data_IF_475494747108
#
_entry.id   IF_475494747108
#
_cell.length_a   1.000
_cell.length_b   1.000
_cell.length_c   1.000
_cell.angle_alpha   90.00
_cell.angle_beta   90.00
_cell.angle_gamma   90.00
#
_symmetry.space_group_name_H-M   'P 1'
#
loop_
_entity.id
_entity.type
_entity.pdbx_description
1 polymer ?
#
# COMPACT_ATOMS: atom_id res chain seq x y z
N UNK A 1 -22.70 23.00 99.61
CA UNK A 1 -22.48 23.53 98.41
C UNK A 1 -22.03 23.50 97.42
N UNK A 2 -20.58 22.96 98.00
CA UNK A 2 -19.66 23.12 96.74
C UNK A 2 -19.43 22.32 95.74
N UNK A 3 -20.02 20.95 95.94
CA UNK A 3 -19.98 19.64 94.77
C UNK A 3 -20.86 20.10 93.83
N UNK A 4 -21.73 20.71 94.09
CA UNK A 4 -22.54 21.21 92.78
C UNK A 4 -22.67 21.99 91.57
N UNK A 5 -21.58 23.25 92.18
CA UNK A 5 -20.94 24.27 91.06
C UNK A 5 -20.10 23.31 89.87
N UNK A 6 -18.83 22.47 90.86
CA UNK A 6 -18.04 22.08 90.14
C UNK A 6 -18.46 20.76 89.03
N UNK A 7 -19.40 20.30 89.11
CA UNK A 7 -20.39 19.69 88.62
C UNK A 7 -21.21 19.90 87.41
N UNK A 8 -21.39 21.51 87.29
CA UNK A 8 -21.83 22.30 86.57
C UNK A 8 -21.68 22.60 85.72
N UNK A 9 -20.42 23.36 86.13
CA UNK A 9 -18.84 23.49 85.66
C UNK A 9 -18.70 22.31 84.04
N UNK A 10 -18.44 21.32 85.04
CA UNK A 10 -17.76 20.44 84.11
C UNK A 10 -18.76 20.08 83.17
N UNK A 11 -19.81 19.89 83.52
CA UNK A 11 -21.13 19.33 82.32
C UNK A 11 -21.38 20.61 81.43
N UNK A 12 -21.04 22.08 81.74
CA UNK A 12 -21.09 22.91 80.65
C UNK A 12 -20.10 22.99 79.37
N UNK A 13 -18.82 22.72 80.55
CA UNK A 13 -17.15 22.62 79.62
C UNK A 13 -17.62 21.31 78.57
N UNK A 14 -17.82 19.93 78.85
CA UNK A 14 -18.67 19.44 78.34
C UNK A 14 -18.96 19.55 77.05
N UNK A 15 -20.28 20.21 77.53
CA UNK A 15 -21.27 20.51 75.97
C UNK A 15 -20.78 21.13 75.39
N UNK A 16 -19.81 22.46 75.74
CA UNK A 16 -19.39 23.07 75.06
C UNK A 16 -17.64 22.58 74.20
N UNK A 17 -17.03 21.52 74.43
CA UNK A 17 -16.57 20.59 73.86
C UNK A 17 -16.91 20.29 72.52
N UNK A 18 -18.47 19.69 72.92
CA UNK A 18 -18.99 18.68 72.00
C UNK A 18 -19.72 20.07 70.90
N UNK A 19 -19.96 20.96 71.24
CA UNK A 19 -20.38 22.01 70.01
C UNK A 19 -19.41 22.85 69.26
N UNK A 20 -18.40 22.96 70.06
CA UNK A 20 -17.03 23.64 69.08
C UNK A 20 -16.63 22.08 68.13
N UNK A 21 -17.07 21.24 68.36
CA UNK A 21 -16.63 20.04 67.62
C UNK A 21 -17.89 19.77 66.47
N UNK A 22 -18.73 20.79 66.20
CA UNK A 22 -19.50 20.42 65.01
C UNK A 22 -18.68 21.36 64.12
N UNK A 23 -17.86 22.24 64.13
CA UNK A 23 -17.28 22.37 62.56
C UNK A 23 -16.64 21.38 62.04
N UNK A 24 -17.37 20.74 61.12
CA UNK A 24 -17.41 19.64 59.96
C UNK A 24 -16.23 19.58 59.23
N UNK A 25 -15.00 19.47 59.81
CA UNK A 25 -13.90 19.10 59.27
C UNK A 25 -14.47 18.47 57.96
N UNK A 26 -14.23 18.92 56.78
CA UNK A 26 -14.12 18.33 55.70
C UNK A 26 -13.12 17.86 55.54
N UNK A 27 -13.70 16.15 56.07
CA UNK A 27 -12.75 14.55 56.07
C UNK A 27 -12.67 14.54 54.22
N UNK A 28 -11.56 14.59 53.87
CA UNK A 28 -10.92 14.07 52.30
C UNK A 28 -9.89 12.99 52.46
N UNK A 29 -10.45 12.12 51.57
CA UNK A 29 -9.69 10.78 51.04
C UNK A 29 -8.93 10.91 49.64
N UNK A 30 -7.84 10.49 49.28
CA UNK A 30 -7.80 10.77 47.93
C UNK A 30 -6.98 8.97 47.70
N UNK A 31 -7.44 8.09 46.66
CA UNK A 31 -7.07 7.12 46.21
C UNK A 31 -5.20 7.43 46.22
N UNK A 32 -4.45 6.36 46.65
CA UNK A 32 -2.72 6.55 46.45
C UNK A 32 -2.50 6.27 44.88
N UNK A 33 -3.67 5.31 44.54
CA UNK A 33 -3.18 5.14 42.90
C UNK A 33 -4.31 5.82 41.62
N UNK A 34 -3.79 6.27 40.91
CA UNK A 34 -5.12 6.95 39.50
C UNK A 34 -5.90 5.66 39.01
N UNK A 35 -7.30 6.33 38.46
CA UNK A 35 -8.40 5.70 38.24
C UNK A 35 -7.60 5.75 36.46
N UNK A 36 -7.39 4.21 36.66
CA UNK A 36 -7.48 3.66 35.35
C UNK A 36 -8.86 2.96 33.98
N UNK A 37 -8.65 3.25 32.98
CA UNK A 37 -9.37 3.03 32.14
C UNK A 37 -9.20 1.45 31.02
N UNK A 38 -10.30 1.33 30.38
CA UNK A 38 -10.05 0.27 29.28
C UNK A 38 -8.71 0.38 28.02
N UNK A 39 -7.82 -0.23 28.14
CA UNK A 39 -7.24 0.01 26.42
C UNK A 39 -7.80 -0.02 24.82
N UNK A 40 -7.40 1.11 24.20
CA UNK A 40 -8.48 1.10 22.85
C UNK A 40 -7.94 -0.37 22.02
N UNK A 41 -8.91 -0.83 21.36
CA UNK A 41 -8.75 -2.26 20.74
C UNK A 41 -9.02 -2.62 19.25
N UNK A 42 -8.34 -2.05 18.11
CA UNK A 42 -9.04 -2.08 16.90
C UNK A 42 -9.83 -3.21 16.28
N UNK A 43 -10.73 -3.34 15.22
CA UNK A 43 -11.43 -4.36 14.71
C UNK A 43 -11.92 -3.99 13.27
N UNK A 44 -11.85 -5.42 12.59
CA UNK A 44 -11.83 -4.86 11.12
C UNK A 44 -13.92 -4.84 11.29
N UNK A 45 -14.00 -4.23 9.92
CA UNK A 45 -16.02 -3.66 9.99
C UNK A 45 -16.95 -5.31 10.26
N UNK A 46 -16.63 -6.00 9.48
CA UNK A 46 -17.21 -6.95 9.27
C UNK A 46 -16.44 -8.48 9.57
N UNK A 47 -17.56 -8.80 10.48
CA UNK A 47 -17.38 -10.52 10.85
C UNK A 47 -17.11 -10.50 12.09
N UNK A 48 -16.53 -11.74 12.49
CA UNK A 48 -15.88 -11.77 14.12
C UNK A 48 -15.22 -10.47 14.60
N UNK A 49 -15.54 -10.13 15.47
CA UNK A 49 -14.85 -9.18 16.09
C UNK A 49 -13.06 -9.71 16.48
N UNK A 50 -12.52 -9.99 15.67
CA UNK A 50 -11.38 -10.09 16.14
C UNK A 50 -10.45 -8.72 15.99
N UNK A 51 -10.18 -9.02 17.07
CA UNK A 51 -9.41 -8.19 17.84
C UNK A 51 -7.99 -7.73 17.15
N UNK A 52 -7.98 -6.51 17.20
CA UNK A 52 -6.17 -6.13 16.28
C UNK A 52 -6.13 -6.37 14.55
N UNK A 53 -7.39 -6.06 14.19
CA UNK A 53 -7.35 -5.81 12.63
C UNK A 53 -7.89 -4.85 12.39
N UNK A 54 -8.13 -5.13 10.65
CA UNK A 54 -8.55 -3.40 10.28
C UNK A 54 -8.94 -4.23 8.96
N UNK A 55 -9.78 -3.71 8.22
CA UNK A 55 -10.40 -3.64 6.93
C UNK A 55 -9.31 -2.44 6.16
N UNK A 56 -8.42 -3.33 4.88
CA UNK A 56 -8.11 -2.24 4.11
C UNK A 56 -8.81 -2.42 2.50
N UNK A 57 -9.31 -1.45 2.18
CA UNK A 57 -9.77 -1.19 0.72
C UNK A 57 -9.43 -0.04 -0.55
N UNK A 58 -9.33 -0.99 -1.50
CA UNK A 58 -8.44 0.45 -2.76
C UNK A 58 -9.78 0.97 -3.66
N UNK A 59 -10.00 2.35 -3.36
CA UNK A 59 -10.98 2.96 -4.21
C UNK A 59 -11.10 3.97 -5.43
N UNK A 60 -11.81 4.24 -6.28
CA UNK A 60 -11.20 5.21 -7.39
C UNK A 60 -11.41 6.42 -6.92
N UNK A 61 -12.74 6.94 -5.99
CA UNK A 61 -13.20 8.21 -5.61
C UNK A 61 -12.62 8.58 -4.16
N UNK A 62 -12.25 9.70 -3.76
CA UNK A 62 -11.92 10.14 -2.37
C UNK A 62 -12.69 10.03 -0.86
N UNK A 63 -14.15 9.72 -1.48
CA UNK A 63 -15.08 9.19 -0.34
C UNK A 63 -14.88 7.62 0.18
N UNK A 64 -14.12 7.16 -1.03
CA UNK A 64 -13.46 5.83 -0.54
C UNK A 64 -15.27 4.81 -0.66
N UNK A 65 -15.81 5.14 -1.85
CA UNK A 65 -17.41 4.09 -2.09
C UNK A 65 -17.12 3.19 -2.85
N UNK A 66 -16.28 3.61 -4.23
CA UNK A 66 -16.15 2.76 -5.03
C UNK A 66 -14.77 2.05 -5.36
N UNK A 67 -15.01 0.65 -4.64
CA UNK A 67 -13.89 0.23 -4.71
C UNK A 67 -13.47 -0.50 -6.01
N UNK A 68 -12.29 -0.99 -6.00
CA UNK A 68 -11.56 -1.31 -7.09
C UNK A 68 -11.83 -2.78 -7.51
N UNK A 69 -11.90 -3.86 -8.56
CA UNK A 69 -11.58 -5.11 -8.52
C UNK A 69 -11.01 -5.68 -8.02
N UNK A 70 -11.16 -7.08 -7.05
CA UNK A 70 -10.08 -7.76 -6.24
C UNK A 70 -8.57 -8.11 -7.53
N UNK A 71 -9.38 -8.76 -8.87
CA UNK A 71 -8.55 -8.93 -9.80
C UNK A 71 -7.35 -7.60 -10.53
N UNK A 72 -8.42 -6.78 -10.71
CA UNK A 72 -8.02 -5.10 -10.63
C UNK A 72 -6.60 -4.52 -10.07
N UNK A 73 -5.06 -4.23 -11.12
CA UNK A 73 -4.57 -3.57 -10.66
C UNK A 73 -4.60 -2.28 -9.92
N UNK A 74 -4.32 -1.40 -8.74
CA UNK A 74 -4.43 -0.32 -8.46
C UNK A 74 -3.50 0.65 -8.98
N UNK A 75 -3.95 1.95 -9.14
CA UNK A 75 -3.04 2.70 -10.21
C UNK A 75 -3.30 3.93 -9.16
N UNK A 76 -2.22 4.88 -9.72
CA UNK A 76 -1.73 6.17 -9.37
C UNK A 76 -3.21 7.00 -9.91
N UNK A 77 -3.61 7.74 -8.46
CA UNK A 77 -5.12 8.40 -8.84
C UNK A 77 -6.00 7.59 -7.93
N UNK A 78 -6.16 6.34 -7.47
CA UNK A 78 -6.73 5.53 -6.68
C UNK A 78 -6.54 6.01 -5.00
N UNK A 79 -6.91 5.66 -4.49
CA UNK A 79 -7.53 5.77 -2.71
C UNK A 79 -7.42 4.67 -1.94
N UNK A 80 -6.27 4.87 -0.98
CA UNK A 80 -6.57 3.61 -0.10
C UNK A 80 -7.22 3.73 1.27
N UNK A 81 -7.83 3.23 1.25
CA UNK A 81 -8.64 3.23 2.69
C UNK A 81 -8.43 2.13 3.65
N UNK A 82 -7.83 2.55 4.97
CA UNK A 82 -8.05 1.96 6.64
C UNK A 82 -9.20 1.77 7.34
N UNK A 83 -10.10 1.09 7.36
CA UNK A 83 -11.46 1.35 8.02
C UNK A 83 -11.58 0.47 9.04
N UNK A 84 -11.46 0.57 10.25
CA UNK A 84 -12.19 0.31 11.57
C UNK A 84 -12.91 0.19 12.70
N UNK A 85 -13.06 -0.74 13.13
CA UNK A 85 -14.11 -0.10 14.69
C UNK A 85 -13.18 -0.23 16.16
N UNK A 86 -13.15 0.84 16.51
CA UNK A 86 -12.59 1.24 17.85
C UNK A 86 -13.24 1.06 18.74
N UNK A 87 -13.14 -0.14 19.75
CA UNK A 87 -13.42 -0.85 20.51
C UNK A 87 -12.87 0.29 22.19
N UNK A 88 -13.79 0.70 22.94
CA UNK A 88 -12.97 1.17 23.72
C UNK A 88 -13.92 1.57 25.09
N UNK A 89 -14.19 0.69 26.62
CA UNK A 89 -15.18 0.29 27.81
C UNK A 89 -15.16 1.43 28.43
N UNK A 90 -14.51 2.57 28.09
CA UNK A 90 -14.82 3.57 28.67
C UNK A 90 -15.63 4.87 28.07
N UNK A 91 -15.65 4.48 26.21
CA UNK A 91 -16.28 5.82 25.58
C UNK A 91 -14.96 6.41 25.08
N UNK A 92 -14.06 6.23 25.68
CA UNK A 92 -12.81 7.45 24.70
C UNK A 92 -12.88 7.10 23.53
N UNK A 93 -12.87 8.09 22.66
CA UNK A 93 -13.05 8.07 21.39
C UNK A 93 -11.35 8.69 20.45
N UNK A 94 -11.28 8.28 19.18
CA UNK A 94 -10.73 8.89 18.67
C UNK A 94 -10.75 9.85 17.53
N UNK A 95 -9.97 11.40 16.93
CA UNK A 95 -10.38 12.27 16.25
C UNK A 95 -9.38 12.11 15.26
N UNK A 96 -7.86 11.71 15.55
CA UNK A 96 -7.15 11.52 14.70
C UNK A 96 -5.60 11.09 15.07
N UNK A 97 -5.53 10.56 16.34
CA UNK A 97 -4.08 9.95 17.28
C UNK A 97 -4.09 8.55 15.79
N UNK A 98 -4.96 7.71 16.08
CA UNK A 98 -4.74 6.69 14.85
C UNK A 98 -4.17 6.81 13.95
N UNK A 99 -4.36 8.36 13.18
CA UNK A 99 -4.24 8.76 11.57
C UNK A 99 -2.62 9.40 12.09
N UNK A 100 -1.80 9.61 13.19
CA UNK A 100 -1.25 10.96 13.69
C UNK A 100 -0.12 9.71 13.60
N UNK A 101 -0.23 8.28 14.05
CA UNK A 101 0.71 7.20 14.18
C UNK A 101 1.16 6.01 12.74
N UNK A 102 0.14 6.60 11.93
CA UNK A 102 0.21 5.99 10.28
C UNK A 102 1.93 6.06 9.73
N UNK A 103 2.24 4.77 9.82
CA UNK A 103 3.38 4.81 8.66
C UNK A 103 3.24 4.17 7.59
N UNK A 104 2.72 3.81 5.98
CA UNK A 104 3.02 3.68 4.94
C UNK A 104 3.89 2.68 4.66
N UNK A 105 4.48 1.46 4.33
CA UNK A 105 5.73 0.97 3.95
C UNK A 105 5.44 0.48 2.50
N UNK A 106 6.19 0.97 1.37
CA UNK A 106 6.33 0.63 0.09
C UNK A 106 7.72 0.04 -0.19
N UNK A 107 7.93 -1.40 -1.27
CA UNK A 107 8.74 -1.68 -1.64
C UNK A 107 8.38 -2.54 -3.21
N UNK A 108 9.47 -2.84 -4.05
CA UNK A 108 9.42 -2.81 -4.93
C UNK A 108 9.95 -3.84 -5.32
N UNK A 109 10.10 -5.02 -6.74
CA UNK A 109 10.39 -6.00 -7.44
C UNK A 109 12.03 -5.55 -7.97
N UNK A 110 13.09 -6.15 -8.29
CA UNK A 110 13.49 -5.77 -9.61
C UNK A 110 13.60 -6.83 -10.49
N UNK A 111 14.51 -6.63 -11.64
CA UNK A 111 14.17 -7.24 -12.97
C UNK A 111 14.09 -9.05 -11.69
N UNK A 112 15.03 -9.54 -11.57
CA UNK A 112 15.22 -10.60 -11.44
C UNK A 112 13.85 -11.49 -9.98
N UNK A 113 12.72 -10.26 -9.84
CA UNK A 113 11.97 -10.67 -8.89
C UNK A 113 11.98 -10.49 -7.90
N UNK A 114 13.01 -10.12 -7.03
CA UNK A 114 13.57 -9.90 -5.58
C UNK A 114 13.15 -8.61 -4.62
N UNK A 115 12.65 -8.73 -3.92
CA UNK A 115 12.43 -7.61 -2.96
C UNK A 115 13.16 -6.85 -2.67
N UNK A 116 13.39 -5.29 -3.10
CA UNK A 116 14.03 -4.52 -2.75
C UNK A 116 13.68 -3.74 -1.29
N UNK A 117 14.75 -3.28 -0.43
CA UNK A 117 14.89 -2.34 1.20
C UNK A 117 12.73 -1.87 1.03
N UNK A 118 12.55 -1.81 2.08
CA UNK A 118 11.33 -1.14 2.37
C UNK A 118 11.19 0.37 2.22
N UNK A 119 10.69 1.24 2.12
CA UNK A 119 10.37 3.11 1.98
C UNK A 119 9.35 3.23 2.91
N UNK A 120 9.53 4.33 3.80
CA UNK A 120 8.43 4.39 4.81
C UNK A 120 7.79 5.73 4.36
N UNK A 121 7.03 6.15 4.18
CA UNK A 121 5.84 7.33 3.98
C UNK A 121 5.23 7.64 5.35
N UNK A 122 5.49 8.34 6.22
CA UNK A 122 4.47 8.87 7.56
C UNK A 122 3.28 9.39 6.85
N UNK A 123 2.44 9.78 7.85
CA UNK A 123 1.07 10.15 7.86
C UNK A 123 1.17 11.94 6.88
N UNK A 124 1.65 12.23 7.28
CA UNK A 124 2.83 13.50 6.83
C UNK A 124 2.92 13.91 4.89
N UNK A 125 3.58 13.11 5.00
CA UNK A 125 3.65 12.45 3.68
C UNK A 125 2.64 12.07 3.04
N UNK A 126 1.47 11.35 3.16
CA UNK A 126 0.70 10.69 2.11
C UNK A 126 0.05 12.01 2.17
N UNK A 127 -0.89 12.07 0.68
CA UNK A 127 -1.34 12.78 -0.25
C UNK A 127 -2.35 13.00 -0.11
N UNK A 128 -3.61 14.04 0.37
CA UNK A 128 -4.74 13.98 0.42
C UNK A 128 -5.12 12.98 2.14
N UNK A 129 -4.63 12.78 2.96
CA UNK A 129 -4.31 12.27 3.82
C UNK A 129 -5.93 12.78 4.85
N UNK A 130 -7.13 11.93 4.95
CA UNK A 130 -8.08 12.40 6.15
C UNK A 130 -8.42 11.18 6.78
N UNK A 131 -8.91 11.50 8.31
CA UNK A 131 -10.09 11.06 8.52
C UNK A 131 -11.32 10.61 9.41
N UNK A 132 -12.21 9.93 9.31
CA UNK A 132 -13.17 10.45 9.95
C UNK A 132 -13.69 9.55 10.48
N UNK A 133 -14.32 9.81 11.76
CA UNK A 133 -14.51 9.18 12.70
C UNK A 133 -16.21 9.06 13.56
N UNK A 134 -17.05 8.72 13.49
CA UNK A 134 -18.50 8.56 13.79
C UNK A 134 -18.66 7.77 15.03
N UNK A 135 -18.89 8.45 16.71
CA UNK A 135 -19.12 8.16 17.67
C UNK A 135 -20.36 7.05 17.41
N UNK A 136 -20.05 5.94 18.15
CA UNK A 136 -21.52 4.79 18.04
C UNK A 136 -21.73 4.96 19.40
N UNK A 137 -23.34 4.72 19.47
CA UNK A 137 -23.74 4.42 20.92
C UNK A 137 -23.19 3.71 22.49
N UNK A 138 -22.73 2.82 21.90
CA UNK A 138 -22.39 1.31 22.11
C UNK A 138 -21.04 1.61 22.82
N UNK A 139 -20.56 2.13 22.65
CA UNK A 139 -18.90 2.22 22.96
C UNK A 139 -17.88 1.98 21.90
N UNK A 140 -18.61 1.62 20.56
CA UNK A 140 -17.55 1.13 19.72
C UNK A 140 -17.94 2.45 18.70
N UNK A 141 -16.91 3.45 18.51
CA UNK A 141 -16.51 4.12 17.14
C UNK A 141 -16.13 3.26 15.59
N UNK A 142 -16.77 3.57 14.58
CA UNK A 142 -16.34 3.36 13.09
C UNK A 142 -15.24 4.67 12.52
N UNK A 143 -14.32 4.34 12.21
CA UNK A 143 -13.49 4.93 11.93
C UNK A 143 -12.78 4.45 10.01
N UNK A 144 -12.08 5.53 9.71
CA UNK A 144 -11.38 5.16 8.47
C UNK A 144 -10.33 6.31 8.61
N UNK A 145 -9.35 5.96 8.13
CA UNK A 145 -8.23 6.55 7.67
C UNK A 145 -8.10 6.22 5.68
N UNK A 146 -8.24 7.60 5.25
CA UNK A 146 -8.31 7.31 3.22
C UNK A 146 -7.17 8.59 2.91
N UNK A 147 -6.50 7.81 1.89
CA UNK A 147 -5.05 9.15 1.02
C UNK A 147 -5.11 8.25 0.13
N UNK A 148 -4.72 9.43 -1.21
CA UNK A 148 -4.22 9.25 -2.51
C UNK A 148 -3.40 8.27 -2.74
N UNK A 149 -2.89 7.27 -3.44
CA UNK A 149 -1.98 6.99 -4.24
C UNK A 149 -1.38 7.66 -5.11
N UNK A 150 -0.05 8.79 -4.78
CA UNK A 150 0.61 9.68 -5.71
C UNK A 150 1.25 8.66 -6.60
N UNK A 151 2.11 9.76 -7.19
CA UNK A 151 2.97 9.14 -8.00
C UNK A 151 4.32 8.21 -7.16
N UNK A 152 4.79 8.47 -5.78
CA UNK A 152 5.52 7.72 -4.95
C UNK A 152 4.92 6.05 -4.32
N UNK A 153 4.04 5.74 -5.33
CA UNK A 153 3.85 4.37 -5.27
C UNK A 153 3.38 3.98 -6.47
N UNK A 154 4.39 4.53 -7.61
CA UNK A 154 4.46 4.48 -8.84
C UNK A 154 5.30 2.89 -9.03
N UNK A 155 4.82 1.81 -9.15
CA UNK A 155 5.58 0.18 -9.51
C UNK A 155 5.57 -0.24 -8.54
N UNK A 156 5.09 0.21 -7.22
CA UNK A 156 5.27 -0.39 -5.88
C UNK A 156 4.57 -2.52 -6.20
N UNK A 157 5.29 -2.80 -6.09
CA UNK A 157 4.74 -4.64 -6.05
C UNK A 157 4.02 -4.89 -4.51
N UNK A 158 4.39 -3.97 -2.86
CA UNK A 158 4.10 -4.67 -1.82
C UNK A 158 3.67 -3.58 -1.29
N UNK A 159 2.46 -2.89 -0.14
CA UNK A 159 2.39 -2.12 0.86
C UNK A 159 2.26 -2.81 1.63
N UNK A 160 2.88 -2.23 3.03
CA UNK A 160 2.35 -2.22 4.32
C UNK A 160 2.28 -1.19 4.85
N UNK A 161 1.56 -1.35 6.16
CA UNK A 161 1.55 -0.25 7.40
C UNK A 161 1.59 -0.76 8.80
N UNK A 162 2.13 0.50 9.25
CA UNK A 162 1.95 0.23 10.88
C UNK A 162 1.05 1.55 11.26
N UNK A 163 0.41 0.96 12.61
CA UNK A 163 -0.41 2.26 13.21
C UNK A 163 -0.77 1.49 14.49
N UNK A 164 -0.82 2.48 15.48
CA UNK A 164 -1.03 2.43 16.85
C UNK A 164 -2.58 2.82 17.24
N UNK A 165 -3.23 1.44 18.27
CA UNK A 165 -4.21 1.58 18.72
C UNK A 165 -4.58 2.60 19.77
N UNK A 166 -5.49 3.99 19.23
CA UNK A 166 -5.49 4.92 20.08
C UNK A 166 -6.34 5.25 20.33
N UNK A 167 -6.75 6.10 21.78
CA UNK A 167 -7.95 7.14 21.45
C UNK A 167 -6.82 8.50 22.13
N UNK A 168 -7.48 9.58 22.01
CA UNK A 168 -7.66 11.23 22.02
C UNK A 168 -7.08 11.35 23.92
N UNK A 169 -8.01 10.81 24.39
CA UNK A 169 -7.39 10.71 26.14
C UNK A 169 -8.11 9.38 26.49
N UNK A 170 -7.91 8.96 28.29
CA UNK A 170 -7.80 7.39 28.70
C UNK A 170 -6.76 7.72 29.30
N UNK A 171 -6.91 6.45 30.19
CA UNK A 171 -5.24 6.09 30.57
C UNK A 171 -6.05 4.57 31.44
N UNK A 172 -5.20 4.25 30.02
CA UNK A 172 -4.05 3.99 28.98
C UNK A 172 -5.28 4.67 27.93
N UNK A 173 -4.43 5.74 27.46
CA UNK A 173 -4.90 5.93 25.69
C UNK A 173 -4.42 5.45 24.47
N UNK A 174 -3.50 4.67 24.82
CA UNK A 174 -2.48 3.66 23.65
C UNK A 174 -2.49 2.16 24.02
N UNK A 175 -2.91 1.57 23.19
CA UNK A 175 -2.05 -0.51 23.08
C UNK A 175 -1.67 -0.87 22.35
N UNK A 176 -1.89 -1.63 21.41
CA UNK A 176 -0.65 -2.40 20.48
C UNK A 176 -0.29 -1.37 19.50
N UNK A 177 0.70 -1.93 18.81
CA UNK A 177 0.97 -1.67 17.46
C UNK A 177 0.85 -2.84 16.53
N UNK A 178 -0.26 -2.63 15.36
CA UNK A 178 -0.52 -3.17 14.44
C UNK A 178 0.34 -3.34 13.52
N UNK A 179 1.26 -4.11 12.55
CA UNK A 179 1.98 -4.28 11.72
C UNK A 179 1.90 -5.15 10.59
N UNK A 180 1.55 -4.12 9.73
CA UNK A 180 1.12 -5.15 7.93
C UNK A 180 2.43 -5.49 7.72
N UNK A 181 2.95 -6.42 6.80
CA UNK A 181 3.51 -6.29 5.89
C UNK A 181 3.05 -6.50 4.05
N UNK A 182 1.84 -7.21 4.06
CA UNK A 182 1.13 -7.22 2.35
C UNK A 182 -0.40 -7.02 2.92
N UNK A 183 -0.70 -5.43 2.31
CA UNK A 183 -2.18 -5.57 3.03
C UNK A 183 -3.10 -6.51 1.50
N UNK A 184 -1.99 -7.18 0.57
CA UNK A 184 -2.79 -8.16 -0.19
C UNK A 184 -3.13 -9.75 0.35
N UNK A 185 -2.70 -9.69 1.55
CA UNK A 185 -2.57 -10.82 1.92
C UNK A 185 -3.42 -11.25 3.29
N UNK A 186 -4.46 -12.13 3.22
CA UNK A 186 -5.37 -12.63 4.79
C UNK A 186 -4.96 -13.07 5.69
N UNK A 187 -3.40 -12.95 6.42
CA UNK A 187 -2.97 -13.05 7.47
C UNK A 187 -3.56 -11.87 8.09
N UNK A 188 -3.49 -12.08 9.69
CA UNK A 188 -3.35 -10.99 11.03
C UNK A 188 -2.21 -10.27 10.63
N UNK A 189 -2.53 -8.75 11.20
CA UNK A 189 -1.48 -8.19 11.87
C UNK A 189 -0.53 -8.70 12.84
N UNK A 190 0.91 -8.46 12.78
CA UNK A 190 1.78 -8.63 13.69
C UNK A 190 1.45 -7.40 15.08
N UNK A 191 1.41 -7.94 16.29
CA UNK A 191 1.51 -6.82 17.17
C UNK A 191 2.45 -7.03 17.66
N UNK A 192 2.43 -5.63 18.08
CA UNK A 192 3.83 -5.70 19.71
C UNK A 192 2.86 -4.84 20.92
N UNK A 193 3.01 -5.17 21.68
CA UNK A 193 2.67 -4.94 22.96
C UNK A 193 3.09 -3.21 23.03
N UNK A 194 2.46 -2.63 24.27
CA UNK A 194 3.02 -0.95 24.61
C UNK A 194 3.84 -1.05 24.59
N UNK A 195 4.33 0.26 23.86
CA UNK A 195 5.22 1.35 23.82
C UNK A 195 6.81 1.22 22.74
N UNK A 196 6.49 0.10 22.29
CA UNK A 196 7.44 -0.59 20.94
C UNK A 196 6.89 -0.49 19.86
N UNK A 197 7.42 1.00 19.28
CA UNK A 197 7.15 1.24 17.83
C UNK A 197 7.75 0.69 16.87
N UNK A 198 7.49 -0.45 15.94
CA UNK A 198 7.91 -1.26 14.74
C UNK A 198 8.84 0.04 13.76
N UNK A 199 10.00 -0.78 13.55
CA UNK A 199 10.26 0.19 12.93
C UNK A 199 10.26 -0.25 11.25
N UNK A 200 10.33 -1.30 10.77
CA UNK A 200 9.73 -2.08 9.46
C UNK A 200 8.76 -3.14 9.96
N UNK A 201 7.91 -3.42 8.32
CA UNK A 201 7.26 -4.79 8.64
C UNK A 201 7.88 -5.60 8.73
N UNK A 202 6.89 -6.65 9.69
CA UNK A 202 7.50 -8.08 9.89
C UNK A 202 8.50 -8.79 8.79
N UNK A 203 9.01 -9.76 9.15
CA UNK A 203 10.03 -10.53 8.20
C UNK A 203 8.63 -11.66 7.54
N UNK A 204 7.71 -12.03 8.37
CA UNK A 204 6.68 -13.21 8.25
C UNK A 204 5.57 -12.39 7.34
N UNK A 205 4.92 -12.63 6.47
CA UNK A 205 3.87 -12.69 5.87
C UNK A 205 2.42 -11.69 7.06
N UNK A 206 1.99 -10.77 7.00
CA UNK A 206 1.40 -9.98 7.76
C UNK A 206 0.40 -9.31 6.76
N UNK A 207 -0.58 -9.54 7.11
CA UNK A 207 -2.06 -8.83 6.09
C UNK A 207 -2.76 -7.99 7.40
N UNK A 208 -4.35 -7.23 6.75
CA UNK A 208 -4.75 -6.39 7.50
C UNK A 208 -5.73 -7.58 8.38
N UNK A 209 -5.86 -8.65 8.01
CA UNK A 209 -7.15 -9.54 8.48
C UNK A 209 -7.64 -10.39 7.65
N UNK A 210 -7.93 -8.72 6.84
CA UNK A 210 -8.65 -9.54 5.25
C UNK A 210 -8.06 -8.98 3.87
N UNK A 211 -8.11 -9.97 2.90
CA UNK A 211 -7.24 -9.44 1.57
C UNK A 211 -7.54 -8.60 1.12
N UNK A 212 -6.75 -7.04 1.11
CA UNK A 212 -7.42 -6.41 0.10
C UNK A 212 -7.98 -6.30 -1.09
N UNK A 213 -8.76 -5.74 -1.34
CA UNK A 213 -8.88 -5.88 -3.31
C UNK A 213 -8.09 -5.22 -4.06
N UNK A 214 -7.67 -6.03 -4.89
CA UNK A 214 -6.61 -5.59 -6.23
C UNK A 214 -5.61 -6.19 -5.64
N UNK A 215 -4.70 -5.71 -6.48
CA UNK A 215 -3.20 -5.95 -6.60
C UNK A 215 -2.26 -5.11 -7.22
N UNK A 216 -1.47 -5.36 -6.92
CA UNK A 216 -0.15 -4.53 -7.20
C UNK A 216 1.12 -5.27 -8.69
N UNK A 217 1.59 -5.26 -9.06
CA UNK A 217 2.63 -3.62 -8.92
C UNK A 217 1.30 -2.49 -9.28
N UNK A 218 1.44 -1.20 -8.87
CA UNK A 218 0.60 -0.05 -8.51
C UNK A 218 0.60 0.73 -10.04
N UNK A 219 0.03 0.23 -10.99
CA UNK A 219 0.30 1.24 -12.45
C UNK A 219 0.25 2.60 -12.23
N UNK A 220 1.38 3.22 -13.02
CA UNK A 220 0.89 4.92 -13.77
C UNK A 220 1.08 4.69 -14.68
N UNK A 221 0.24 5.67 -15.64
CA UNK A 221 0.58 6.47 -16.81
C UNK A 221 1.74 7.04 -17.40
N UNK A 222 2.75 7.19 -16.46
CA UNK A 222 3.97 6.77 -16.66
C UNK A 222 4.90 5.64 -17.25
N UNK A 223 4.08 4.94 -17.07
CA UNK A 223 4.70 3.41 -17.79
C UNK A 223 4.82 3.25 -18.79
N UNK A 224 6.08 3.59 -19.52
CA UNK A 224 6.37 3.23 -21.36
C UNK A 224 7.06 1.77 -21.34
N UNK A 225 6.70 1.79 -22.81
CA UNK A 225 7.14 0.20 -23.77
C UNK A 225 7.76 0.93 -24.49
N UNK A 226 9.01 0.39 -24.47
CA UNK A 226 9.81 0.83 -25.53
C UNK A 226 10.85 -1.29 -26.61
N UNK A 227 11.32 -0.84 -27.69
CA UNK A 227 11.56 -1.88 -28.34
C UNK A 227 13.30 -1.63 -28.22
N UNK A 228 13.93 -2.72 -27.49
CA UNK A 228 15.21 -2.40 -27.91
C UNK A 228 16.03 -3.60 -28.26
N UNK A 229 17.56 -3.14 -29.03
CA UNK A 229 17.98 -3.59 -29.68
C UNK A 229 19.09 -4.92 -28.94
N UNK A 230 19.48 -6.10 -29.12
CA UNK A 230 20.66 -6.77 -28.70
C UNK A 230 21.91 -6.09 -29.08
N UNK A 231 23.23 -6.09 -28.92
CA UNK A 231 24.19 -5.68 -29.59
C UNK A 231 24.97 -7.23 -29.88
N UNK A 232 25.92 -7.45 -30.63
CA UNK A 232 26.67 -8.43 -31.23
C UNK A 232 27.72 -8.78 -29.82
N UNK A 233 27.58 -8.78 -28.58
CA UNK A 233 27.95 -9.18 -27.51
C UNK A 233 26.70 -9.83 -26.37
N UNK A 234 25.80 -9.90 -27.03
CA UNK A 234 24.62 -10.08 -26.56
C UNK A 234 23.92 -9.27 -25.44
N UNK A 235 24.42 -8.55 -25.25
CA UNK A 235 24.01 -7.26 -24.28
C UNK A 235 22.64 -5.94 -24.77
N UNK A 236 21.51 -6.09 -23.94
CA UNK A 236 20.63 -5.32 -24.84
C UNK A 236 20.99 -3.76 -24.27
N UNK A 237 21.32 -2.33 -25.45
CA UNK A 237 21.87 -1.84 -25.93
C UNK A 237 19.56 -1.04 -25.58
N UNK A 238 20.07 -0.63 -24.37
CA UNK A 238 18.82 0.67 -24.26
C UNK A 238 18.83 2.10 -24.33
N UNK A 239 19.86 2.51 -25.11
CA UNK A 239 19.79 3.91 -25.53
C UNK A 239 19.46 4.09 -26.62
N UNK A 240 18.77 3.15 -27.72
CA UNK A 240 18.08 3.51 -28.67
C UNK A 240 16.48 2.45 -28.81
N UNK A 241 15.90 3.46 -28.38
CA UNK A 241 14.46 2.81 -28.83
C UNK A 241 13.86 2.74 -30.24
N UNK A 242 13.68 1.45 -31.00
CA UNK A 242 13.31 1.37 -32.19
C UNK A 242 11.55 1.61 -32.54
N UNK A 243 10.50 1.74 -31.47
CA UNK A 243 10.00 2.09 -31.26
C UNK A 243 9.61 3.84 -31.62
N UNK A 244 10.71 4.04 -31.71
CA UNK A 244 10.60 5.84 -31.79
C UNK A 244 11.07 6.22 -33.46
N UNK A 245 10.84 7.54 -33.74
CA UNK A 245 11.80 8.01 -35.28
C UNK A 245 12.89 8.03 -34.80
N UNK A 246 13.93 7.89 -35.99
CA UNK A 246 15.35 8.26 -35.89
C UNK A 246 16.52 6.92 -35.71
N UNK A 247 15.44 5.61 -35.07
CA UNK A 247 16.47 4.26 -34.88
C UNK A 247 16.26 3.64 -36.44
N UNK A 248 17.50 2.91 -36.43
CA UNK A 248 17.49 2.18 -37.58
C UNK A 248 16.99 1.34 -38.19
N UNK A 249 16.70 0.80 -39.30
CA UNK A 249 15.45 -0.09 -39.14
C UNK A 249 15.94 -1.91 -38.92
N UNK A 250 14.72 -2.51 -38.31
CA UNK A 250 14.91 -3.95 -38.20
C UNK A 250 15.49 -4.38 -38.88
N UNK A 251 15.96 -5.82 -38.53
CA UNK A 251 16.48 -6.39 -39.62
C UNK A 251 16.55 -8.27 -39.24
N UNK A 252 16.51 -8.92 -40.28
CA UNK A 252 16.30 -10.41 -40.25
C UNK A 252 18.16 -10.36 -39.35
N UNK A 253 18.08 -11.80 -38.21
CA UNK A 253 19.70 -11.69 -37.57
C UNK A 253 19.43 -10.41 -36.20
N UNK A 254 18.55 -9.60 -35.62
CA UNK A 254 18.55 -8.45 -35.10
C UNK A 254 17.44 -9.57 -33.84
N UNK A 255 18.27 -9.13 -32.86
CA UNK A 255 17.28 -9.93 -31.72
C UNK A 255 16.95 -8.36 -30.78
N UNK A 256 15.75 -8.48 -30.44
CA UNK A 256 15.27 -7.11 -29.60
C UNK A 256 14.02 -8.04 -27.86
N UNK A 257 14.37 -6.90 -27.58
CA UNK A 257 13.69 -6.96 -26.22
C UNK A 257 12.92 -6.23 -25.62
N UNK A 258 11.60 -6.37 -25.41
CA UNK A 258 10.15 -4.44 -25.02
C UNK A 258 10.76 -4.48 -23.16
N UNK A 259 10.64 -3.65 -23.05
CA UNK A 259 11.58 -3.37 -21.75
C UNK A 259 10.09 -2.06 -21.04
N UNK A 260 9.54 -2.19 -20.27
CA UNK A 260 8.80 -1.14 -19.25
C UNK A 260 9.89 -0.88 -18.21
N UNK A 261 9.09 0.39 -18.76
CA UNK A 261 9.88 1.32 -17.27
C UNK A 261 8.63 3.07 -16.78
N UNK A 262 9.23 3.15 -15.41
CA UNK A 262 8.43 4.50 -15.10
C UNK A 262 9.48 5.49 -15.85
N UNK A 263 8.89 5.55 -16.69
CA UNK A 263 9.15 7.68 -17.52
C UNK A 263 8.82 8.32 -16.70
N UNK A 264 9.56 8.79 -15.44
CA UNK A 264 9.11 9.60 -14.32
C UNK A 264 8.99 11.04 -14.52
N UNK A 265 10.06 11.69 -15.47
CA UNK A 265 10.60 12.52 -15.83
C UNK A 265 9.80 13.25 -17.05
N UNK A 266 9.36 11.71 -17.81
CA UNK A 266 8.56 12.20 -19.41
C UNK A 266 9.16 12.50 -20.32
N UNK A 267 10.44 12.23 -20.21
CA UNK A 267 11.10 12.77 -21.38
C UNK A 267 11.29 10.94 -22.27
N UNK A 268 10.73 9.97 -21.95
CA UNK A 268 10.43 9.04 -22.85
C UNK A 268 11.48 8.12 -23.10
N UNK A 269 12.81 8.44 -22.34
CA UNK A 269 13.81 7.57 -22.03
C UNK A 269 13.58 7.00 -20.97
N UNK A 270 15.07 5.77 -20.77
CA UNK A 270 15.48 5.41 -20.06
C UNK A 270 16.96 5.87 -19.36
N UNK A 271 16.78 6.23 -18.36
CA UNK A 271 17.66 6.92 -17.33
C UNK A 271 18.14 6.53 -16.04
N UNK A 272 19.36 6.86 -15.63
CA UNK A 272 19.59 6.08 -14.36
C UNK A 272 18.55 6.38 -13.25
N UNK A 273 18.61 5.15 -12.19
CA UNK A 273 17.42 5.48 -11.68
C UNK A 273 16.02 5.28 -11.81
N UNK A 274 15.34 5.51 -12.96
CA UNK A 274 14.26 4.78 -13.59
C UNK A 274 13.49 3.56 -13.28
N UNK A 275 12.48 3.09 -12.82
CA UNK A 275 12.39 1.87 -12.23
C UNK A 275 12.17 0.95 -13.41
N UNK A 276 12.67 -0.17 -13.38
CA UNK A 276 12.30 -1.00 -14.87
C UNK A 276 11.44 -2.03 -14.33
N UNK A 277 10.04 -2.20 -14.91
CA UNK A 277 9.10 -2.93 -14.28
C UNK A 277 8.87 -4.26 -15.62
N UNK A 278 9.30 -4.60 -16.46
CA UNK A 278 9.66 -5.72 -17.77
C UNK A 278 8.97 -6.83 -16.98
N UNK A 279 9.38 -7.54 -15.83
CA UNK A 279 8.81 -8.39 -15.08
C UNK A 279 7.46 -8.79 -14.43
N UNK A 280 6.97 -7.39 -14.62
CA UNK A 280 5.65 -7.31 -14.09
C UNK A 280 4.33 -7.55 -15.28
N UNK A 281 4.88 -7.76 -16.56
CA UNK A 281 4.29 -7.69 -17.74
C UNK A 281 4.75 -9.04 -18.37
N UNK A 282 3.06 -9.69 -19.51
CA UNK A 282 4.00 -9.94 -20.44
C UNK A 282 3.59 -9.34 -21.86
N UNK A 283 3.84 -9.79 -22.58
CA UNK A 283 4.17 -9.32 -24.13
C UNK A 283 3.70 -10.38 -25.39
N UNK A 284 3.33 -9.49 -26.05
CA UNK A 284 3.22 -9.94 -27.75
C UNK A 284 3.44 -9.58 -28.79
N UNK A 285 4.38 -9.74 -29.63
CA UNK A 285 5.24 -9.34 -30.61
C UNK A 285 3.40 -9.77 -31.82
N UNK A 286 3.88 -8.70 -33.03
CA UNK A 286 3.05 -8.75 -33.94
C UNK A 286 3.53 -7.80 -34.93
N UNK A 287 3.47 -7.99 -36.54
CA UNK A 287 3.87 -7.17 -37.71
C UNK A 287 2.65 -5.76 -37.76
N UNK A 288 3.08 -4.65 -38.10
CA UNK A 288 2.17 -3.63 -38.14
C UNK A 288 2.32 -2.84 -39.61
N UNK A 289 1.64 -2.08 -40.21
CA UNK A 289 1.54 -1.40 -40.89
C UNK A 289 0.68 -2.11 -42.51
N UNK A 290 1.29 -1.91 -43.45
CA UNK A 290 0.95 -2.31 -44.87
C UNK A 290 2.06 -2.22 -45.49
N UNK A 291 2.04 -3.79 -46.25
CA UNK A 291 3.16 -3.37 -47.44
C UNK A 291 2.02 -4.26 -49.00
N UNK A 292 2.92 -4.14 -49.67
CA UNK A 292 2.45 -3.65 -51.30
C UNK A 292 0.71 -4.38 -51.33
N UNK A 293 0.04 -3.62 -51.00
CA UNK A 293 -1.33 -3.37 -50.43
C UNK A 293 -2.05 -4.45 -49.46
N UNK A 294 -0.68 -5.23 -49.23
CA UNK A 294 -1.25 -6.12 -47.77
C UNK A 294 -1.27 -5.74 -46.47
N UNK A 295 -2.10 -4.83 -45.57
CA UNK A 295 -1.95 -5.33 -44.00
C UNK A 295 -1.91 -5.83 -43.64
N UNK A 296 -0.91 -5.84 -41.99
CA UNK A 296 -0.72 -6.90 -40.91
C UNK A 296 -2.08 -7.50 -40.53
N UNK A 297 -1.97 -8.54 -40.07
CA UNK A 297 -3.22 -9.31 -40.02
C UNK A 297 -2.63 -9.39 -38.01
N UNK A 298 -3.79 -8.76 -37.24
CA UNK A 298 -3.27 -8.83 -35.53
C UNK A 298 -3.38 -10.33 -35.32
N UNK A 299 -2.43 -10.97 -35.62
CA UNK A 299 -1.80 -12.74 -35.43
C UNK A 299 -0.92 -12.16 -33.97
N UNK A 300 -0.74 -12.86 -33.32
CA UNK A 300 0.90 -13.06 -32.30
C UNK A 300 1.74 -14.05 -33.16
N UNK A 301 3.27 -13.37 -33.56
CA UNK A 301 4.71 -13.77 -33.81
C UNK A 301 4.81 -14.64 -32.76
N UNK A 302 5.23 -16.09 -32.93
CA UNK A 302 5.45 -17.20 -32.00
C UNK A 302 6.67 -17.81 -32.59
N UNK A 303 7.13 -17.71 -33.61
CA UNK A 303 8.90 -18.20 -33.85
C UNK A 303 9.63 -17.03 -33.23
N UNK A 304 10.51 -17.15 -32.94
CA UNK A 304 11.72 -16.56 -32.57
C UNK A 304 11.02 -15.97 -31.09
N UNK A 305 10.12 -15.94 -30.52
CA UNK A 305 9.50 -15.05 -28.99
C UNK A 305 9.99 -16.31 -28.13
N UNK A 306 10.52 -14.97 -27.15
CA UNK A 306 11.45 -15.80 -25.98
C UNK A 306 11.42 -15.39 -24.58
N UNK A 307 11.50 -15.86 -23.43
CA UNK A 307 11.94 -15.23 -22.02
C UNK A 307 13.37 -14.70 -21.61
N UNK A 308 13.43 -13.31 -21.57
CA UNK A 308 14.85 -13.44 -20.83
C UNK A 308 14.57 -12.80 -19.42
N UNK A 309 13.62 -12.01 -19.00
CA UNK A 309 13.25 -11.36 -18.06
C UNK A 309 11.26 -11.72 -17.40
N UNK A 310 10.72 -11.82 -18.62
CA UNK A 310 8.94 -11.94 -18.53
C UNK A 310 8.47 -13.21 -19.80
N UNK A 311 7.38 -13.40 -19.80
CA UNK A 311 6.99 -14.18 -20.99
C UNK A 311 7.03 -13.61 -22.30
N UNK A 312 7.44 -13.77 -23.34
CA UNK A 312 7.35 -13.15 -24.84
C UNK A 312 7.99 -11.57 -24.94
N UNK A 313 8.85 -11.21 -23.46
CA UNK A 313 9.95 -10.22 -23.54
C UNK A 313 10.75 -9.74 -25.04
N UNK A 314 11.21 -10.71 -25.57
CA UNK A 314 12.10 -10.62 -26.54
C UNK A 314 11.91 -12.04 -27.82
N UNK A 315 12.17 -10.78 -28.74
CA UNK A 315 12.21 -11.61 -30.19
C UNK A 315 13.18 -11.84 -31.24
N UNK A 316 13.27 -12.80 -31.50
CA UNK A 316 14.45 -13.22 -32.54
C UNK A 316 13.82 -13.20 -34.11
N UNK A 317 14.50 -11.61 -35.09
CA UNK A 317 13.66 -11.97 -35.91
C UNK A 317 14.42 -12.89 -37.04
N UNK A 318 15.17 -14.17 -36.65
CA UNK A 318 15.53 -14.81 -37.38
C UNK A 318 16.85 -15.35 -37.51
N UNK A 319 17.56 -15.55 -38.83
CA UNK A 319 18.75 -15.62 -38.94
C UNK A 319 18.71 -15.08 -40.73
N UNK A 320 20.00 -14.35 -40.80
CA UNK A 320 20.33 -13.99 -42.04
C UNK A 320 20.92 -14.72 -43.55
N UNK A 321 21.01 -15.76 -42.60
CA UNK A 321 21.16 -16.71 -43.61
C UNK A 321 19.88 -17.99 -43.91
N UNK A 322 19.11 -17.80 -43.04
CA UNK A 322 17.93 -18.70 -43.38
C UNK A 322 16.84 -18.08 -44.28
N UNK A 323 16.09 -18.98 -44.82
CA UNK A 323 15.07 -18.54 -45.62
C UNK A 323 13.89 -17.68 -44.75
N UNK A 324 13.63 -16.32 -44.48
CA UNK A 324 13.09 -15.82 -43.59
C UNK A 324 11.45 -15.99 -43.70
N UNK A 325 11.11 -15.98 -45.07
CA UNK A 325 9.49 -16.24 -45.25
C UNK A 325 9.24 -17.77 -44.52
N UNK A 326 9.75 -18.52 -44.47
CA UNK A 326 9.41 -19.65 -43.71
C UNK A 326 10.00 -19.41 -42.30
N UNK A 327 10.64 -18.49 -41.87
CA UNK A 327 10.66 -18.21 -39.60
C UNK A 327 9.12 -17.84 -39.76
N UNK A 328 8.34 -17.23 -40.32
CA UNK A 328 7.32 -17.02 -39.41
C UNK A 328 6.11 -17.86 -40.36
N UNK A 329 5.22 -18.58 -40.09
CA UNK A 329 4.05 -18.99 -40.46
C UNK A 329 3.04 -17.59 -40.90
N UNK A 330 3.22 -17.62 -41.87
CA UNK A 330 2.54 -16.23 -41.92
C UNK A 330 1.53 -16.06 -43.87
N UNK A 331 0.45 -15.61 -43.70
CA UNK A 331 0.14 -15.20 -44.42
C UNK A 331 0.52 -14.32 -45.67
N UNK A 332 1.41 -13.28 -44.85
CA UNK A 332 2.29 -12.42 -46.02
C UNK A 332 3.32 -12.89 -46.91
N UNK A 333 3.08 -12.04 -48.11
CA UNK A 333 4.20 -12.25 -49.38
C UNK A 333 5.22 -12.35 -49.02
N UNK A 334 6.19 -11.30 -48.00
CA UNK A 334 7.22 -11.25 -47.72
C UNK A 334 7.61 -11.62 -46.31
N UNK A 335 6.92 -12.58 -46.10
CA UNK A 335 7.30 -12.74 -44.26
C UNK A 335 7.37 -11.46 -43.42
N UNK A 336 8.03 -10.69 -42.48
CA UNK A 336 8.51 -10.12 -41.97
C UNK A 336 8.49 -8.53 -42.79
N UNK A 337 9.32 -8.78 -43.79
CA UNK A 337 9.72 -7.41 -44.95
C UNK A 337 8.53 -6.70 -45.01
N UNK A 338 9.19 -5.46 -44.90
CA UNK A 338 8.25 -4.30 -45.23
C UNK A 338 7.10 -4.29 -44.20
N UNK A 339 6.84 -4.68 -43.24
CA UNK A 339 6.26 -4.36 -41.83
C UNK A 339 6.79 -3.62 -40.74
N UNK A 340 6.19 -3.41 -39.86
CA UNK A 340 6.65 -2.63 -38.69
C UNK A 340 6.53 -4.11 -37.21
N UNK A 341 7.46 -4.17 -36.46
CA UNK A 341 7.60 -4.66 -35.63
C UNK A 341 6.80 -4.14 -34.47
N UNK A 342 5.75 -4.72 -33.89
CA UNK A 342 4.82 -4.22 -32.86
C UNK A 342 4.83 -5.10 -31.50
N UNK A 343 5.33 -4.37 -30.31
CA UNK A 343 4.79 -4.95 -28.77
C UNK A 343 3.49 -4.72 -28.62
N UNK A 344 2.71 -5.58 -27.93
CA UNK A 344 1.54 -5.29 -27.09
C UNK A 344 1.63 -5.91 -25.38
N UNK A 345 1.68 -5.42 -24.41
CA UNK A 345 1.58 -5.94 -22.87
C UNK A 345 0.34 -6.41 -22.61
N UNK A 346 0.19 -7.47 -21.94
CA UNK A 346 -0.99 -7.83 -21.27
C UNK A 346 -1.06 -7.52 -19.86
N UNK A 347 -1.61 -6.38 -19.26
CA UNK A 347 -2.03 -6.45 -17.73
C UNK A 347 -2.09 -7.35 -16.98
#
# INVERSE_FOLDING_TARGET
MKNLTIKKIAFGLLLAGYASSSAFATLTATTNDYIQGSAPVLSKLNGDVAAQTVTVTFTTDSDGNTEIGANDNVKVGDWMKISYRLLDKDGDIDTKSIQESLTVFTRTKDASGNYGAWKDLKADKLKSITTKSEANTEGVQLGYIIFQIDDQFAGVDQIGFKLQESTDFGAPNKNHWLNVSDVWSSAAPVTTENGTEPTEPPSTPAGPGDQAPGKGPIVSSTFKVGIFKYDQDGKLDTTVDYAKAGATNPKYGDKFSAVVWNDADKNGSIDDGELIKTSAYTFKWKLDGEYESVVAVDEDLTNGVTKTTSDGDTIYLGSETANHNSIYNTTYKAGAQGYRLKVTTNE
#
